data_IF_054113208074
#
_entry.id   IF_054113208074
#
_cell.length_a   1.000
_cell.length_b   1.000
_cell.length_c   1.000
_cell.angle_alpha   90.00
_cell.angle_beta   90.00
_cell.angle_gamma   90.00
#
_symmetry.space_group_name_H-M   'P 1'
#
loop_
_entity.id
_entity.type
_entity.pdbx_description
1 polymer ?
#
# COMPACT_ATOMS: atom_id res chain seq x y z
N UNK A 1 -28.52 -27.67 -7.31
CA UNK A 1 -27.39 -28.03 -7.26
C UNK A 1 -26.90 -28.92 -8.48
N UNK A 2 -25.95 -28.40 -9.05
CA UNK A 2 -25.71 -29.09 -10.64
C UNK A 2 -24.24 -28.75 -10.65
N UNK A 3 -23.06 -30.00 -10.07
CA UNK A 3 -21.77 -29.64 -10.18
C UNK A 3 -21.55 -29.70 -11.60
N UNK A 4 -21.40 -28.91 -12.38
CA UNK A 4 -20.55 -28.92 -13.55
C UNK A 4 -19.36 -29.23 -13.06
N UNK A 5 -19.00 -30.40 -13.40
CA UNK A 5 -17.48 -30.82 -13.90
C UNK A 5 -17.21 -30.19 -15.38
N UNK A 6 -16.83 -28.74 -15.21
CA UNK A 6 -15.88 -28.56 -16.42
C UNK A 6 -14.66 -29.70 -16.07
N UNK A 7 -14.18 -30.24 -16.89
CA UNK A 7 -13.37 -30.40 -17.64
C UNK A 7 -12.60 -29.59 -17.67
N UNK A 8 -12.08 -28.78 -16.85
CA UNK A 8 -10.97 -27.94 -17.49
C UNK A 8 -9.73 -29.11 -17.54
N UNK A 9 -9.31 -28.72 -18.85
CA UNK A 9 -8.12 -29.57 -19.52
C UNK A 9 -6.84 -29.42 -17.90
N UNK A 10 -6.89 -30.39 -16.92
CA UNK A 10 -5.79 -30.53 -16.19
C UNK A 10 -4.89 -30.86 -16.91
N UNK A 11 -3.56 -30.09 -17.60
CA UNK A 11 -2.98 -30.30 -17.71
C UNK A 11 -2.16 -31.18 -16.42
N UNK A 12 -1.38 -32.03 -16.01
CA UNK A 12 -0.94 -32.65 -15.04
C UNK A 12 0.51 -31.74 -14.78
N UNK A 13 -0.33 -31.07 -13.32
CA UNK A 13 0.57 -29.82 -12.89
C UNK A 13 2.05 -30.32 -12.37
N UNK A 14 2.91 -30.34 -12.56
CA UNK A 14 4.20 -30.82 -11.96
C UNK A 14 4.76 -30.08 -10.80
N UNK A 15 5.36 -30.53 -9.91
CA UNK A 15 5.70 -29.84 -8.72
C UNK A 15 6.42 -28.52 -9.03
N UNK A 16 7.15 -28.25 -9.76
CA UNK A 16 7.91 -27.21 -10.66
C UNK A 16 7.29 -26.69 -11.14
N UNK A 17 6.18 -26.53 -11.66
CA UNK A 17 5.15 -26.10 -12.14
C UNK A 17 3.86 -25.35 -11.10
N UNK A 18 3.71 -25.64 -10.51
CA UNK A 18 2.78 -25.53 -9.07
C UNK A 18 3.39 -24.30 -8.17
N UNK A 19 4.89 -24.56 -8.23
CA UNK A 19 6.03 -23.70 -7.20
C UNK A 19 5.57 -22.39 -8.26
N UNK A 20 6.42 -22.64 -9.66
CA UNK A 20 6.78 -21.29 -10.52
C UNK A 20 5.00 -20.45 -10.28
N UNK A 21 4.29 -20.87 -10.60
CA UNK A 21 2.68 -20.78 -11.00
C UNK A 21 2.45 -19.40 -9.68
N UNK A 22 2.65 -20.18 -8.46
CA UNK A 22 2.94 -19.86 -6.98
C UNK A 22 3.22 -17.87 -7.07
N UNK A 23 4.63 -18.68 -7.56
CA UNK A 23 5.62 -17.31 -7.22
C UNK A 23 4.90 -16.21 -8.50
N UNK A 24 4.68 -16.75 -9.22
CA UNK A 24 4.04 -15.58 -10.33
C UNK A 24 2.68 -14.88 -9.98
N UNK A 25 1.62 -16.01 -9.68
CA UNK A 25 0.16 -15.58 -9.43
C UNK A 25 -0.24 -15.76 -8.40
N UNK A 26 0.67 -15.66 -6.75
CA UNK A 26 -0.30 -15.55 -5.62
C UNK A 26 -0.26 -14.24 -5.33
N UNK A 27 -1.25 -13.88 -5.10
CA UNK A 27 -1.85 -12.53 -4.50
C UNK A 27 -1.20 -12.35 -3.03
N UNK A 28 -0.90 -13.09 -2.35
CA UNK A 28 -0.26 -12.75 -1.17
C UNK A 28 1.06 -12.50 -1.39
N UNK A 29 1.95 -12.91 -2.28
CA UNK A 29 3.04 -12.45 -2.94
C UNK A 29 2.98 -11.13 -3.42
N UNK A 30 2.39 -10.91 -4.54
CA UNK A 30 2.26 -9.61 -4.68
C UNK A 30 1.72 -8.55 -3.89
N UNK A 31 0.71 -8.69 -2.82
CA UNK A 31 0.63 -7.41 -1.68
C UNK A 31 2.10 -7.55 -1.03
N UNK A 32 3.10 -8.53 -0.27
CA UNK A 32 4.05 -8.16 0.29
C UNK A 32 4.94 -7.72 -0.94
N UNK A 33 5.27 -7.54 -2.01
CA UNK A 33 5.73 -6.74 -2.97
C UNK A 33 5.25 -5.74 -2.96
N UNK A 34 3.75 -5.08 -2.92
CA UNK A 34 3.18 -3.88 -2.74
C UNK A 34 3.94 -2.80 -1.64
N UNK A 35 3.98 -3.96 -0.65
CA UNK A 35 4.27 -3.22 0.95
C UNK A 35 6.02 -3.09 0.63
N UNK A 36 6.44 -3.33 -0.05
CA UNK A 36 8.19 -2.85 -0.17
C UNK A 36 8.17 -1.70 -0.92
N UNK A 37 7.42 -1.70 -1.97
CA UNK A 37 6.96 -0.51 -2.43
C UNK A 37 6.48 1.09 -2.02
N UNK A 38 5.45 0.42 -1.42
CA UNK A 38 4.64 1.99 -0.43
C UNK A 38 6.15 2.10 0.53
N UNK A 39 6.77 1.46 0.86
CA UNK A 39 8.25 1.11 1.91
C UNK A 39 9.18 2.22 1.00
N UNK A 40 9.60 1.71 0.17
CA UNK A 40 10.40 2.62 -0.99
C UNK A 40 9.42 4.03 -0.84
N UNK A 41 8.56 4.17 -1.18
CA UNK A 41 7.75 6.08 -1.41
C UNK A 41 7.89 6.60 0.14
N UNK A 42 8.10 5.28 1.06
CA UNK A 42 8.49 6.27 2.36
C UNK A 42 9.75 6.73 2.94
N UNK A 43 10.75 6.24 2.34
CA UNK A 43 11.91 6.52 2.32
C UNK A 43 12.39 7.89 1.38
N UNK A 44 11.21 7.98 0.19
CA UNK A 44 11.50 9.26 -0.77
C UNK A 44 10.70 10.28 0.00
N UNK A 45 9.23 10.20 0.64
CA UNK A 45 8.78 11.06 1.44
C UNK A 45 9.76 11.94 2.84
N UNK A 46 10.60 10.64 3.11
CA UNK A 46 11.73 11.44 4.40
C UNK A 46 12.85 12.14 3.51
N UNK A 47 12.69 11.62 2.54
CA UNK A 47 14.13 12.60 2.19
C UNK A 47 13.64 13.94 1.41
N UNK A 48 11.91 13.70 1.03
CA UNK A 48 11.68 15.28 0.77
C UNK A 48 11.81 16.39 1.42
N UNK A 49 12.28 16.35 3.05
CA UNK A 49 12.28 17.48 4.15
C UNK A 49 13.73 17.71 3.41
N UNK A 50 14.68 17.34 2.81
CA UNK A 50 15.76 18.17 2.54
C UNK A 50 15.46 18.89 1.02
N UNK A 51 14.68 18.38 0.11
CA UNK A 51 14.29 18.89 -0.78
C UNK A 51 13.65 20.46 -0.74
N UNK A 52 14.27 21.47 -0.96
CA UNK A 52 14.11 22.74 -1.33
C UNK A 52 12.46 23.16 -1.85
N UNK A 53 12.45 24.00 -1.23
CA UNK A 53 10.72 24.29 -1.53
C UNK A 53 10.98 25.80 -2.20
N UNK A 54 10.12 26.27 -3.36
CA UNK A 54 9.37 27.29 -3.48
C UNK A 54 8.22 27.25 -3.79
N UNK A 55 8.02 28.71 -2.81
CA UNK A 55 6.45 29.07 -2.98
C UNK A 55 6.20 30.45 -3.66
N UNK A 56 4.99 30.71 -4.29
CA UNK A 56 5.01 31.50 -4.55
C UNK A 56 3.45 32.31 -4.82
N UNK A 57 2.76 33.47 -3.85
CA UNK A 57 1.53 33.32 -3.40
C UNK A 57 1.08 35.07 -4.31
N UNK A 58 -0.19 35.11 -4.68
CA UNK A 58 -0.50 36.43 -4.73
C UNK A 58 -1.47 36.27 -4.33
N UNK A 59 -2.10 37.87 -3.78
CA UNK A 59 -3.13 37.90 -2.92
C UNK A 59 -3.82 39.21 -3.20
N UNK A 60 -5.34 39.47 -3.79
CA UNK A 60 -5.85 41.11 -3.66
C UNK A 60 -7.32 40.87 -2.39
N UNK A 61 -7.14 41.86 -1.69
CA UNK A 61 -8.16 42.29 -0.36
C UNK A 61 -8.62 43.53 -0.70
N UNK A 62 -9.89 43.62 -0.83
CA UNK A 62 -10.35 44.59 -0.73
C UNK A 62 -11.77 44.39 0.42
N UNK A 63 -12.10 45.76 0.83
CA UNK A 63 -12.67 46.06 2.21
C UNK A 63 -13.02 47.36 2.13
N UNK A 64 -14.34 47.22 1.92
CA UNK A 64 -15.52 48.66 2.64
C UNK A 64 -15.76 48.66 3.80
N UNK A 65 -15.45 49.57 4.49
CA UNK A 65 -15.86 50.39 5.88
C UNK A 65 -16.52 51.08 6.42
N UNK A 66 -17.18 51.29 7.14
CA UNK A 66 -17.77 52.79 7.02
C UNK A 66 -17.44 53.19 8.63
N UNK A 67 -17.38 53.99 8.87
CA UNK A 67 -16.86 54.53 10.17
C UNK A 67 -17.65 55.93 10.57
N UNK A 68 -17.57 56.38 11.99
CA UNK A 68 -18.32 57.57 12.41
C UNK A 68 -17.37 57.94 13.28
N UNK A 69 -16.74 59.69 12.87
CA UNK A 69 -16.05 59.98 13.79
C UNK A 69 -17.21 61.43 14.22
N UNK A 70 -17.21 61.64 15.94
CA UNK A 70 -17.82 62.78 16.41
C UNK A 70 -16.93 63.90 15.88
N UNK A 71 -17.80 64.72 15.44
CA UNK A 71 -17.56 66.18 14.54
C UNK A 71 -17.41 66.29 13.10
N UNK A 72 -16.70 65.00 12.30
CA UNK A 72 -16.32 64.90 11.34
C UNK A 72 -18.11 63.78 10.24
N UNK A 73 -19.21 63.53 11.09
CA UNK A 73 -19.89 62.76 10.49
C UNK A 73 -19.74 61.42 9.96
N UNK A 74 -20.55 60.70 9.47
CA UNK A 74 -20.03 59.29 8.39
C UNK A 74 -18.96 59.58 7.49
N UNK A 75 -17.78 58.49 7.39
CA UNK A 75 -17.33 58.73 6.47
C UNK A 75 -17.06 57.08 6.18
N UNK A 76 -17.03 57.07 4.69
CA UNK A 76 -16.33 55.68 4.02
C UNK A 76 -14.81 55.24 3.85
N UNK A 77 -14.69 54.30 4.25
CA UNK A 77 -13.05 54.07 4.47
C UNK A 77 -13.00 52.69 2.95
N UNK A 78 -12.37 52.70 1.95
CA UNK A 78 -12.08 51.54 0.61
C UNK A 78 -10.99 51.27 0.99
N UNK A 79 -10.37 50.12 1.38
CA UNK A 79 -8.93 49.41 0.92
C UNK A 79 -9.14 48.17 0.16
N UNK A 80 -7.89 48.68 -0.31
CA UNK A 80 -7.64 47.63 -1.33
C UNK A 80 -5.98 46.95 -1.44
N UNK A 81 -5.98 46.29 -1.26
CA UNK A 81 -4.68 45.80 -1.55
C UNK A 81 -4.14 44.74 -2.72
N UNK A 82 -3.37 44.79 -2.93
CA UNK A 82 -2.42 43.70 -3.72
C UNK A 82 -1.15 43.38 -2.89
N UNK A 83 -0.81 42.33 -2.34
CA UNK A 83 0.38 41.49 -2.02
C UNK A 83 1.03 40.41 -2.72
N UNK A 84 1.99 40.50 -3.12
CA UNK A 84 2.70 38.80 -3.67
C UNK A 84 3.58 38.33 -2.89
N UNK A 85 3.93 37.23 -2.42
CA UNK A 85 5.26 36.92 -1.97
C UNK A 85 5.91 35.76 -2.68
N UNK A 86 7.43 35.57 -2.85
CA UNK A 86 7.62 34.41 -3.14
C UNK A 86 9.11 34.07 -1.87
N UNK A 87 9.03 32.79 -1.56
CA UNK A 87 9.56 32.16 -0.55
C UNK A 87 10.67 31.02 -1.39
N UNK A 88 11.73 30.44 -0.83
CA UNK A 88 13.09 29.65 -0.53
C UNK A 88 13.05 29.10 0.40
N UNK A 89 12.84 28.03 0.86
CA UNK A 89 13.26 27.51 1.85
C UNK A 89 14.24 26.10 1.12
N UNK A 90 15.53 25.85 2.04
CA UNK A 90 16.36 24.61 1.88
C UNK A 90 16.66 24.10 3.61
N UNK A 91 16.51 23.21 3.47
CA UNK A 91 17.47 22.20 5.04
C UNK A 91 18.25 21.21 4.14
N UNK A 92 19.40 21.85 5.20
CA UNK A 92 21.00 20.91 4.76
C UNK A 92 20.38 19.55 5.75
N UNK A 93 21.78 18.12 5.49
CA UNK A 93 21.91 16.85 5.95
C UNK A 93 22.47 17.56 7.39
N UNK A 94 23.22 18.60 7.47
CA UNK A 94 24.07 19.03 8.78
C UNK A 94 22.49 19.84 9.78
N UNK A 95 21.12 20.19 9.51
CA UNK A 95 20.50 20.55 10.13
C UNK A 95 20.96 22.45 9.74
N UNK A 96 21.09 22.84 9.15
CA UNK A 96 21.12 24.17 8.55
C UNK A 96 20.14 24.48 7.96
N UNK A 97 19.28 25.59 8.38
CA UNK A 97 18.36 26.14 7.17
C UNK A 97 18.37 27.44 6.59
N UNK A 98 18.36 27.13 5.29
CA UNK A 98 18.04 28.47 4.94
C UNK A 98 16.89 28.91 4.45
N UNK A 99 16.41 30.29 4.13
CA UNK A 99 15.26 30.77 4.12
C UNK A 99 15.22 31.96 3.65
N UNK A 100 15.21 32.33 1.92
CA UNK A 100 15.12 33.26 1.03
C UNK A 100 13.22 34.23 1.49
N UNK A 101 12.89 35.16 1.74
CA UNK A 101 11.29 35.81 1.05
C UNK A 101 11.38 37.14 1.00
N UNK A 102 10.81 37.01 -0.71
CA UNK A 102 10.98 38.43 -1.32
C UNK A 102 8.54 38.49 -1.24
N UNK A 103 8.49 39.73 -0.24
CA UNK A 103 7.41 40.40 0.31
C UNK A 103 7.24 41.47 -0.54
N UNK A 104 5.97 41.69 -1.11
CA UNK A 104 5.47 43.24 -1.40
C UNK A 104 4.06 42.97 -1.38
N UNK A 105 3.78 44.56 -0.79
CA UNK A 105 2.06 44.91 0.03
C UNK A 105 2.55 46.12 -0.92
N UNK A 106 1.02 46.05 -1.60
CA UNK A 106 0.74 47.66 -2.08
C UNK A 106 -1.14 47.85 -1.35
N UNK A 107 -1.07 49.13 -0.52
CA UNK A 107 -2.54 49.08 -0.06
C UNK A 107 -2.67 50.44 -0.17
N UNK A 108 -4.11 50.93 -1.07
CA UNK A 108 -4.53 51.63 -1.51
C UNK A 108 -5.82 51.71 -0.33
N UNK A 109 -6.04 52.90 0.05
CA UNK A 109 -6.99 53.31 1.33
C UNK A 109 -7.35 54.79 0.77
N UNK A 110 -8.61 54.95 0.38
CA UNK A 110 -9.37 56.18 -0.15
C UNK A 110 -10.21 55.99 0.94
N UNK A 111 -10.43 57.28 1.36
CA UNK A 111 -11.19 57.86 2.46
C UNK A 111 -12.45 58.91 1.66
N UNK A 112 -13.61 58.73 1.70
CA UNK A 112 -14.65 59.86 1.47
C UNK A 112 -15.37 60.05 1.99
N UNK A 113 -15.77 61.27 2.82
CA UNK A 113 -16.87 61.72 3.47
C UNK A 113 -18.14 61.64 2.36
N UNK A 114 -19.13 61.47 3.10
CA UNK A 114 -20.12 61.40 2.78
C UNK A 114 -21.21 63.12 2.76
N UNK A 115 -20.37 64.42 3.15
CA UNK A 115 -21.11 65.40 3.13
C UNK A 115 -19.81 65.91 2.77
N UNK A 116 -18.81 65.60 2.54
CA UNK A 116 -18.21 66.73 1.85
C UNK A 116 -17.43 66.32 0.67
N UNK A 117 -17.24 66.82 -0.55
CA UNK A 117 -16.04 66.41 -1.87
C UNK A 117 -15.12 66.22 -1.75
N UNK A 118 -14.65 65.74 -0.31
CA UNK A 118 -13.37 65.57 0.20
C UNK A 118 -12.99 63.97 -0.39
N UNK A 119 -12.03 63.52 -0.95
CA UNK A 119 -11.58 62.53 -1.23
C UNK A 119 -10.07 62.54 -0.75
N UNK A 120 -9.87 61.26 -0.01
CA UNK A 120 -7.95 61.40 -0.25
C UNK A 120 -7.56 59.67 0.00
N UNK A 121 -6.40 59.90 -1.01
CA UNK A 121 -6.05 58.35 -1.36
C UNK A 121 -4.94 58.21 -1.09
N UNK A 122 -4.46 57.14 0.09
CA UNK A 122 -3.24 56.75 -0.21
C UNK A 122 -2.64 55.58 0.10
N UNK A 123 -1.67 55.52 -1.21
CA UNK A 123 -1.61 54.16 -1.46
C UNK A 123 0.05 53.77 -0.90
N UNK A 124 0.86 53.43 0.18
CA UNK A 124 1.90 53.08 0.45
C UNK A 124 2.33 51.10 -0.59
N UNK A 125 3.99 51.46 -0.57
CA UNK A 125 3.95 50.34 -1.20
C UNK A 125 5.39 49.72 -0.04
N UNK A 126 5.30 48.43 0.44
CA UNK A 126 5.98 48.25 1.06
C UNK A 126 6.88 46.87 0.21
N UNK A 127 8.19 46.82 0.34
CA UNK A 127 8.81 45.64 -0.43
C UNK A 127 9.70 45.49 0.70
N UNK A 128 10.08 43.88 1.14
CA UNK A 128 11.32 43.18 1.70
C UNK A 128 11.85 42.14 1.19
N UNK A 129 13.04 42.01 1.47
CA UNK A 129 13.94 41.07 1.00
C UNK A 129 14.49 40.40 1.97
N UNK A 130 14.20 39.26 2.48
CA UNK A 130 15.05 38.87 4.18
C UNK A 130 15.29 37.40 3.39
N UNK A 131 17.10 37.12 4.29
CA UNK A 131 17.46 36.19 4.03
C UNK A 131 18.03 35.47 5.29
N UNK A 132 17.01 34.89 5.48
CA UNK A 132 17.93 33.94 7.34
C UNK A 132 18.21 32.55 7.17
N UNK A 133 19.82 32.36 7.49
CA UNK A 133 19.98 31.05 7.50
C UNK A 133 20.75 31.21 9.27
N UNK A 134 20.02 29.27 9.61
CA UNK A 134 19.96 29.19 10.80
C UNK A 134 20.79 28.32 10.89
N UNK A 135 22.21 28.02 11.47
CA UNK A 135 22.85 26.87 11.77
C UNK A 135 23.43 26.68 13.63
N UNK A 136 22.71 25.21 13.55
CA UNK A 136 22.94 24.48 14.94
C UNK A 136 24.65 24.10 14.72
N UNK A 137 24.94 24.28 16.34
CA UNK A 137 26.56 24.34 16.56
C UNK A 137 27.01 23.47 17.17
N UNK A 138 25.98 22.60 17.68
CA UNK A 138 26.40 21.15 18.55
C UNK A 138 25.86 20.12 17.94
N UNK A 139 25.23 19.00 19.00
CA UNK A 139 24.79 18.13 18.61
C UNK A 139 23.70 18.10 17.81
N UNK A 140 22.60 19.10 16.85
CA UNK A 140 21.92 19.82 15.76
C UNK A 140 22.68 20.05 14.51
N UNK A 141 24.18 20.00 14.49
CA UNK A 141 24.80 19.99 13.01
C UNK A 141 25.06 18.30 12.31
N UNK A 142 25.00 17.59 13.52
CA UNK A 142 25.42 16.25 13.17
C UNK A 142 23.88 15.47 12.42
N UNK A 143 24.65 14.96 10.78
CA UNK A 143 23.28 14.33 10.50
C UNK A 143 22.99 13.13 10.94
N UNK A 144 23.32 12.80 11.53
CA UNK A 144 23.05 11.30 12.83
C UNK A 144 21.33 11.94 13.29
N UNK A 145 21.28 12.94 13.56
CA UNK A 145 20.34 13.73 14.38
C UNK A 145 19.27 13.84 13.67
N UNK A 146 19.77 14.23 12.34
CA UNK A 146 18.50 15.23 11.33
C UNK A 146 18.39 14.35 10.15
N UNK A 147 19.10 13.34 9.73
CA UNK A 147 18.94 11.75 9.17
C UNK A 147 18.04 10.99 9.76
N UNK A 148 17.65 11.27 11.09
CA UNK A 148 17.38 10.04 11.91
C UNK A 148 15.95 9.24 11.08
N UNK A 149 14.81 10.09 10.41
CA UNK A 149 13.50 9.70 10.20
C UNK A 149 13.98 9.22 8.72
N UNK A 150 15.11 9.58 7.54
CA UNK A 150 15.18 8.77 6.71
C UNK A 150 15.87 7.08 7.08
N UNK A 151 17.08 7.10 8.49
CA UNK A 151 17.04 6.13 8.45
C UNK A 151 16.31 4.74 8.85
N UNK A 152 15.45 5.33 9.93
CA UNK A 152 14.15 4.58 10.29
C UNK A 152 12.96 4.25 9.13
N UNK A 153 12.95 5.22 8.22
CA UNK A 153 12.52 4.87 6.76
C UNK A 153 13.22 3.73 5.84
N UNK A 154 14.47 3.61 6.24
CA UNK A 154 15.24 2.88 5.63
C UNK A 154 15.15 1.40 6.06
N UNK A 155 15.22 1.28 7.63
CA UNK A 155 15.02 0.45 8.45
C UNK A 155 13.67 -0.66 8.16
N UNK A 156 12.69 0.10 8.02
CA UNK A 156 10.80 -0.09 7.97
C UNK A 156 11.24 -0.88 6.33
N UNK A 157 12.30 -0.38 5.31
CA UNK A 157 12.17 -0.81 3.93
C UNK A 157 12.95 -2.17 4.18
N UNK A 158 13.54 -2.48 4.68
CA UNK A 158 14.47 -3.27 5.06
C UNK A 158 13.99 -4.53 6.05
N UNK A 159 12.81 -4.26 7.05
CA UNK A 159 11.86 -5.10 7.35
C UNK A 159 10.60 -5.80 6.20
N UNK A 160 9.97 -4.44 5.69
CA UNK A 160 9.14 -4.89 4.90
C UNK A 160 10.09 -5.94 3.41
N UNK A 161 11.04 -5.96 3.27
CA UNK A 161 11.96 -7.15 2.34
C UNK A 161 12.17 -8.31 2.41
N UNK A 162 12.51 -8.43 4.23
CA UNK A 162 12.20 -9.23 5.00
C UNK A 162 10.81 -10.33 4.93
N UNK A 163 10.20 -9.66 5.33
CA UNK A 163 8.80 -10.14 5.21
C UNK A 163 8.36 -10.30 4.03
N UNK A 164 8.54 -10.07 2.70
CA UNK A 164 8.21 -10.11 1.76
C UNK A 164 8.89 -11.95 1.65
N UNK A 165 10.42 -11.77 1.79
CA UNK A 165 11.01 -13.26 1.31
C UNK A 165 10.48 -14.55 2.84
N UNK A 166 10.08 -14.09 4.03
CA UNK A 166 9.42 -14.85 4.90
C UNK A 166 7.83 -15.35 4.31
N UNK A 167 7.38 -14.41 3.33
CA UNK A 167 5.88 -14.66 2.89
C UNK A 167 5.91 -15.65 1.67
N UNK A 168 7.14 -15.55 0.46
CA UNK A 168 7.30 -16.05 -0.10
C UNK A 168 7.76 -17.32 0.22
N UNK A 169 8.90 -17.66 0.73
CA UNK A 169 9.23 -18.98 1.57
C UNK A 169 7.68 -19.68 2.51
N UNK A 170 7.05 -18.63 2.83
CA UNK A 170 6.12 -19.40 3.57
C UNK A 170 4.96 -20.19 2.20
N UNK A 171 4.40 -19.47 1.25
CA UNK A 171 3.60 -19.79 0.22
C UNK A 171 4.52 -20.92 -0.75
N UNK A 172 5.89 -20.97 -1.05
CA UNK A 172 5.83 -21.88 -1.48
C UNK A 172 6.33 -23.10 -0.90
N UNK A 173 6.38 -23.21 0.26
CA UNK A 173 6.18 -24.64 1.39
C UNK A 173 4.91 -24.93 1.28
N UNK A 174 4.07 -24.29 1.74
CA UNK A 174 2.78 -24.19 1.45
C UNK A 174 2.54 -25.05 0.33
N UNK A 175 2.37 -24.39 -0.71
CA UNK A 175 2.36 -25.27 -2.34
C UNK A 175 3.24 -26.40 -2.09
N UNK A 176 4.28 -26.79 -1.74
CA UNK A 176 5.26 -27.81 -1.66
C UNK A 176 4.46 -28.91 -1.37
N UNK A 177 3.72 -28.88 0.08
CA UNK A 177 3.32 -29.67 1.17
C UNK A 177 1.64 -30.07 0.12
N UNK A 178 1.10 -28.99 -0.27
CA UNK A 178 -0.06 -29.37 -0.60
C UNK A 178 0.05 -30.63 -2.02
N UNK A 179 0.94 -29.85 -2.81
CA UNK A 179 1.20 -30.81 -3.64
C UNK A 179 1.69 -32.46 -3.43
N UNK A 180 2.41 -32.54 -2.35
CA UNK A 180 2.54 -33.67 -2.07
C UNK A 180 1.36 -34.93 -0.80
N UNK A 181 0.72 -34.03 -0.44
CA UNK A 181 -0.58 -34.69 -0.27
C UNK A 181 -1.58 -34.74 -0.83
N UNK A 182 -1.84 -34.19 -2.09
CA UNK A 182 -2.73 -34.60 -3.36
C UNK A 182 -2.04 -35.91 -4.01
N UNK A 183 -0.66 -35.67 -4.43
CA UNK A 183 -0.08 -37.26 -4.71
C UNK A 183 -0.53 -38.42 -4.30
N UNK A 184 -0.04 -37.69 -2.95
CA UNK A 184 0.00 -39.49 -1.64
C UNK A 184 -1.75 -39.79 -1.57
N UNK A 185 -2.78 -38.62 -1.76
CA UNK A 185 -3.67 -38.92 -1.76
C UNK A 185 -4.57 -39.86 -2.99
N UNK A 186 -4.04 -39.32 -4.36
CA UNK A 186 -4.00 -39.69 -5.36
C UNK A 186 -3.48 -41.18 -5.24
N UNK A 187 -2.52 -41.57 -4.95
CA UNK A 187 -1.44 -43.21 -4.61
C UNK A 187 -2.92 -44.05 -3.86
N UNK A 188 -3.33 -43.33 -2.87
CA UNK A 188 -3.94 -44.42 -2.27
C UNK A 188 -5.64 -44.52 -2.53
N UNK A 189 -6.28 -43.33 -3.44
CA UNK A 189 -7.14 -43.93 -4.42
C UNK A 189 -6.77 -45.34 -5.10
N UNK A 190 -5.42 -44.82 -6.00
CA UNK A 190 -5.47 -45.98 -6.89
C UNK A 190 -5.18 -47.36 -6.35
N UNK A 191 -4.39 -47.17 -5.14
CA UNK A 191 -4.04 -48.81 -4.32
C UNK A 191 -5.82 -49.02 -3.86
N UNK A 192 -6.60 -48.15 -3.04
CA UNK A 192 -8.11 -48.68 -3.07
C UNK A 192 -8.74 -49.20 -4.20
N UNK A 193 -8.54 -48.83 -5.24
CA UNK A 193 -9.44 -49.42 -6.25
C UNK A 193 -8.55 -50.53 -7.08
N UNK A 194 -7.17 -50.86 -6.99
CA UNK A 194 -6.25 -52.40 -6.89
C UNK A 194 -6.96 -53.20 -6.28
N UNK A 195 -7.04 -52.90 -4.71
CA UNK A 195 -7.72 -53.61 -3.65
C UNK A 195 -9.31 -54.53 -4.01
N UNK A 196 -10.12 -53.52 -4.74
CA UNK A 196 -11.54 -53.21 -4.78
C UNK A 196 -11.33 -54.38 -6.38
N UNK A 197 -10.72 -54.40 -6.83
CA UNK A 197 -10.49 -55.19 -7.94
C UNK A 197 -9.99 -56.40 -7.99
N UNK A 198 -8.98 -56.69 -7.55
CA UNK A 198 -8.20 -58.15 -6.59
C UNK A 198 -9.65 -58.89 -5.81
N UNK A 199 -10.31 -58.23 -4.84
CA UNK A 199 -11.45 -58.91 -4.34
C UNK A 199 -12.70 -59.30 -5.32
N UNK A 200 -13.04 -58.13 -6.17
CA UNK A 200 -14.43 -58.87 -7.32
C UNK A 200 -13.63 -59.80 -7.80
N UNK A 201 -12.76 -60.35 -8.44
CA UNK A 201 -12.27 -61.22 -9.04
C UNK A 201 -11.95 -62.13 -8.49
N UNK A 202 -11.68 -62.22 -7.04
CA UNK A 202 -11.60 -63.55 -6.00
C UNK A 202 -12.78 -63.69 -5.89
N UNK A 203 -13.84 -62.74 -5.06
CA UNK A 203 -15.52 -62.72 -5.24
C UNK A 203 -16.16 -63.97 -6.47
N UNK A 204 -15.86 -63.19 -7.97
CA UNK A 204 -15.93 -64.13 -9.29
C UNK A 204 -15.53 -65.49 -9.48
N UNK A 205 -14.50 -65.78 -8.72
CA UNK A 205 -13.33 -67.07 -8.88
C UNK A 205 -14.00 -68.46 -7.75
N UNK A 206 -14.25 -67.23 -6.35
CA UNK A 206 -15.16 -68.32 -5.27
C UNK A 206 -16.48 -68.50 -5.77
N UNK A 207 -17.90 -67.69 -6.08
CA UNK A 207 -18.57 -68.15 -7.45
C UNK A 207 -18.87 -69.14 -8.25
N UNK A 208 -18.02 -69.02 -9.28
CA UNK A 208 -17.80 -70.30 -10.27
C UNK A 208 -17.77 -71.53 -9.35
N UNK A 209 -16.70 -71.45 -8.34
CA UNK A 209 -16.21 -73.15 -7.74
C UNK A 209 -17.58 -73.37 -7.37
N UNK A 210 -18.27 -72.33 -6.68
CA UNK A 210 -19.38 -73.10 -5.70
C UNK A 210 -20.79 -73.72 -7.04
N UNK A 211 -20.73 -73.02 -8.26
CA UNK A 211 -21.27 -73.67 -9.24
C UNK A 211 -21.33 -74.82 -9.33
N UNK A 212 -19.78 -75.14 -9.67
CA UNK A 212 -19.73 -76.27 -10.01
C UNK A 212 -19.70 -77.12 -8.86
N UNK A 213 -19.85 -77.01 -7.85
CA UNK A 213 -20.23 -77.70 -6.26
C UNK A 213 -18.84 -78.07 -5.61
N UNK A 214 -17.68 -77.11 -5.98
CA UNK A 214 -16.97 -77.36 -5.40
C UNK A 214 -16.36 -76.82 -3.75
N UNK A 215 -17.27 -75.63 -3.58
CA UNK A 215 -17.30 -75.02 -2.36
C UNK A 215 -18.95 -74.89 -1.68
N UNK A 216 -18.97 -74.89 -0.48
CA UNK A 216 -20.12 -74.62 -0.04
C UNK A 216 -20.96 -73.39 -0.03
N UNK A 217 -22.31 -72.78 -0.08
CA UNK A 217 -22.94 -71.60 -0.48
C UNK A 217 -22.85 -70.60 0.52
N UNK A 218 -22.15 -71.12 2.08
CA UNK A 218 -21.62 -70.01 3.08
C UNK A 218 -20.71 -69.32 2.84
N UNK A 219 -19.95 -69.62 2.06
CA UNK A 219 -19.10 -68.61 1.52
C UNK A 219 -19.07 -67.69 0.54
N UNK A 220 -20.21 -67.61 0.02
CA UNK A 220 -20.51 -66.95 -0.73
C UNK A 220 -21.01 -65.50 0.13
N UNK A 221 -21.90 -65.71 1.22
CA UNK A 221 -22.29 -64.86 2.04
C UNK A 221 -20.76 -64.33 3.06
N UNK A 222 -20.03 -65.13 3.26
CA UNK A 222 -18.82 -64.65 3.93
C UNK A 222 -17.79 -63.37 2.73
N UNK A 223 -18.05 -63.54 1.25
CA UNK A 223 -17.12 -62.91 0.69
C UNK A 223 -18.12 -61.41 0.27
N UNK A 224 -19.62 -61.95 0.69
CA UNK A 224 -20.30 -60.14 0.05
C UNK A 224 -19.59 -59.42 1.58
N UNK A 225 -19.77 -59.79 2.80
CA UNK A 225 -19.28 -59.11 4.00
C UNK A 225 -18.10 -58.64 3.94
N UNK A 226 -17.14 -59.31 3.41
CA UNK A 226 -15.81 -58.83 3.27
C UNK A 226 -15.72 -57.52 2.09
N UNK A 227 -16.19 -57.50 0.97
CA UNK A 227 -16.63 -57.07 0.30
C UNK A 227 -16.93 -55.07 0.85
N UNK A 228 -17.70 -55.52 1.85
CA UNK A 228 -18.32 -54.16 2.21
C UNK A 228 -17.50 -53.65 3.38
N UNK A 229 -16.52 -53.68 3.81
CA UNK A 229 -15.23 -53.96 4.80
C UNK A 229 -14.19 -53.18 4.54
N UNK A 230 -13.97 -53.52 3.04
CA UNK A 230 -12.37 -52.98 2.18
C UNK A 230 -12.96 -51.22 1.44
#
# INVERSE_FOLDING_TARGET
>A
MIFLLSLVWSEPLTFEQALQTAQQKNPDIRSAELDVEQSDAGILIAQSVLDPQFNASVGQNLSTNQQFFAGFGLFNTEVSGLSWSTGFTALLPTGTSMTLDWNSNRSATKYQLQDAPIEQEVNPYDTSVMLNINQPLLEGILPSYNLRGLREAQSIRSISTLTQNETEQRILKEVARTYWELYHSGKLVEIAAQSLRIARDEKRSVQAQIEEGNLPPIEETRMESAELSA
#
